data_IF_844715617281
#
_entry.id   IF_844715617281
#
_cell.length_a   1.000
_cell.length_b   1.000
_cell.length_c   1.000
_cell.angle_alpha   90.00
_cell.angle_beta   90.00
_cell.angle_gamma   90.00
#
_symmetry.space_group_name_H-M   'P 1'
#
loop_
_entity.id
_entity.type
_entity.pdbx_description
1 polymer ?
#
# COMPACT_ATOMS: atom_id res chain seq x y z
N UNK A 1 10.28 23.25 -3.24
CA UNK A 1 9.08 22.97 -3.21
C UNK A 1 8.62 21.55 -3.88
N UNK A 2 8.61 20.51 -2.58
CA UNK A 2 8.45 18.72 -2.91
C UNK A 2 7.07 19.14 -3.66
N UNK A 3 6.95 18.39 -4.79
CA UNK A 3 5.24 18.20 -5.72
C UNK A 3 5.54 16.38 -5.79
N UNK A 4 3.81 16.01 -6.47
CA UNK A 4 3.90 15.06 -6.70
C UNK A 4 4.68 14.05 -7.90
N UNK A 5 5.52 14.80 -8.25
CA UNK A 5 6.68 14.10 -9.28
C UNK A 5 7.75 14.24 -8.83
N UNK A 6 8.27 14.89 -7.60
CA UNK A 6 9.50 14.80 -7.03
C UNK A 6 9.42 13.82 -6.19
N UNK A 7 8.38 12.70 -5.55
CA UNK A 7 8.48 11.68 -4.79
C UNK A 7 8.54 10.37 -5.09
N UNK A 8 8.70 9.23 -4.66
CA UNK A 8 8.92 7.79 -5.23
C UNK A 8 7.54 7.16 -4.86
N UNK A 9 7.06 6.27 -5.15
CA UNK A 9 6.08 4.98 -4.84
C UNK A 9 6.08 3.85 -4.65
N UNK A 10 5.18 3.42 -3.70
CA UNK A 10 5.06 1.86 -4.10
C UNK A 10 3.59 1.70 -3.83
N UNK A 11 3.26 0.27 -4.48
CA UNK A 11 1.87 -0.34 -4.45
C UNK A 11 1.85 -1.80 -4.07
N UNK A 12 0.84 -1.87 -3.37
CA UNK A 12 0.62 -3.62 -2.97
C UNK A 12 -0.81 -3.26 -3.51
N UNK A 13 -1.09 -4.73 -3.88
CA UNK A 13 -2.36 -4.93 -4.69
C UNK A 13 -2.59 -6.50 -4.46
N UNK A 14 -3.87 -6.51 -3.64
CA UNK A 14 -4.12 -7.87 -3.45
C UNK A 14 -5.68 -8.23 -4.37
N UNK A 15 -4.95 -9.45 -4.70
CA UNK A 15 -6.27 -10.09 -5.79
C UNK A 15 -6.30 -11.76 -5.76
N UNK A 16 -7.49 -11.95 -6.24
CA UNK A 16 -7.42 -14.24 -6.60
C UNK A 16 -7.63 -13.96 -8.12
N UNK A 17 -8.37 -14.95 -8.32
CA UNK A 17 -8.93 -15.70 -9.27
C UNK A 17 -7.66 -16.05 -10.50
N UNK A 18 -6.57 -15.68 -10.14
CA UNK A 18 -5.44 -16.25 -10.77
C UNK A 18 -4.12 -16.87 -9.36
N UNK A 19 -3.41 -17.72 -10.16
CA UNK A 19 -1.92 -18.07 -9.38
C UNK A 19 -0.91 -16.86 -9.07
N UNK A 20 -0.30 -17.37 -7.85
CA UNK A 20 1.42 -16.39 -8.19
C UNK A 20 1.95 -16.54 -9.72
N UNK A 21 2.11 -17.68 -9.49
CA UNK A 21 2.64 -18.22 -10.70
C UNK A 21 2.49 -17.34 -12.19
N UNK A 22 0.97 -18.05 -12.15
CA UNK A 22 0.55 -17.36 -13.45
C UNK A 22 0.79 -16.05 -13.61
N UNK A 23 0.28 -15.29 -12.48
CA UNK A 23 0.81 -13.58 -12.57
C UNK A 23 2.06 -13.70 -13.07
N UNK A 24 3.03 -14.13 -12.44
CA UNK A 24 4.83 -13.85 -12.64
C UNK A 24 5.02 -14.09 -14.02
N UNK A 25 4.64 -15.09 -14.77
CA UNK A 25 4.57 -15.27 -15.86
C UNK A 25 3.86 -14.22 -17.12
N UNK A 26 2.53 -13.74 -16.76
CA UNK A 26 2.03 -12.92 -17.54
C UNK A 26 2.59 -11.15 -17.01
N UNK A 27 3.42 -11.35 -15.95
CA UNK A 27 4.25 -9.84 -15.66
C UNK A 27 5.73 -10.34 -16.93
N UNK A 28 6.00 -11.41 -16.76
CA UNK A 28 7.44 -12.03 -17.05
C UNK A 28 7.39 -11.53 -18.83
N UNK A 29 5.98 -11.60 -19.60
CA UNK A 29 5.71 -11.78 -20.64
C UNK A 29 5.46 -10.23 -21.30
N UNK A 30 5.56 -9.67 -20.16
CA UNK A 30 5.48 -8.09 -20.01
C UNK A 30 6.80 -7.36 -20.08
N UNK A 31 7.44 -7.63 -18.96
CA UNK A 31 8.97 -7.38 -19.06
C UNK A 31 10.23 -8.58 -19.59
N UNK A 32 11.08 -7.83 -20.04
CA UNK A 32 12.40 -8.59 -20.66
C UNK A 32 13.10 -9.35 -19.91
N UNK A 33 13.01 -9.26 -18.57
CA UNK A 33 13.67 -9.93 -17.33
C UNK A 33 13.59 -11.18 -17.29
N UNK A 34 14.36 -11.71 -15.64
CA UNK A 34 14.33 -13.01 -15.70
C UNK A 34 12.63 -13.29 -14.37
N UNK A 35 12.15 -14.22 -14.55
CA UNK A 35 10.94 -14.68 -13.50
C UNK A 35 11.24 -15.77 -12.67
N UNK A 36 11.68 -15.37 -11.88
CA UNK A 36 12.47 -16.34 -10.39
C UNK A 36 11.40 -16.72 -9.47
N UNK A 37 10.82 -17.63 -9.37
CA UNK A 37 10.35 -18.23 -7.77
C UNK A 37 11.46 -19.08 -6.55
N UNK A 38 11.17 -17.45 -5.69
CA UNK A 38 12.36 -17.41 -4.93
C UNK A 38 11.77 -18.52 -3.15
N UNK A 39 10.16 -18.75 -3.66
CA UNK A 39 9.41 -19.46 -2.33
C UNK A 39 9.16 -18.47 -1.27
N UNK A 40 10.05 -19.31 0.12
CA UNK A 40 9.66 -19.32 1.56
C UNK A 40 8.42 -18.80 1.92
N UNK A 41 8.65 -18.03 3.34
CA UNK A 41 6.95 -17.83 3.94
C UNK A 41 5.85 -17.72 3.18
N UNK A 42 6.46 -16.11 2.24
CA UNK A 42 5.70 -16.10 0.86
C UNK A 42 5.29 -16.58 0.08
N UNK A 43 5.51 -17.79 -0.41
CA UNK A 43 5.73 -18.25 -1.57
C UNK A 43 5.60 -17.08 -2.50
N UNK A 44 7.26 -16.58 -2.97
CA UNK A 44 7.10 -15.33 -3.28
C UNK A 44 7.74 -15.75 -4.73
N UNK A 45 6.84 -14.77 -5.98
CA UNK A 45 7.29 -15.12 -7.19
C UNK A 45 8.43 -13.64 -7.68
N UNK A 46 9.26 -13.36 -8.05
CA UNK A 46 10.55 -11.84 -8.87
C UNK A 46 10.40 -11.89 -10.41
N UNK A 47 9.95 -11.24 -10.65
CA UNK A 47 9.51 -10.74 -11.91
C UNK A 47 10.56 -9.51 -11.92
N UNK A 48 11.96 -9.35 -12.83
CA UNK A 48 12.92 -8.01 -13.47
C UNK A 48 12.19 -7.43 -14.35
N UNK A 49 12.33 -6.31 -13.93
CA UNK A 49 11.82 -5.52 -15.06
C UNK A 49 12.91 -4.78 -16.17
N UNK A 50 12.66 -3.73 -17.26
CA UNK A 50 13.60 -3.27 -18.01
C UNK A 50 14.27 -2.43 -17.44
N UNK A 51 14.02 -2.32 -16.83
CA UNK A 51 15.36 -1.08 -15.47
C UNK A 51 16.22 -2.13 -14.41
N UNK A 52 15.86 -2.93 -14.12
CA UNK A 52 16.65 -4.23 -13.15
C UNK A 52 15.75 -4.01 -12.02
N UNK A 53 14.48 -3.26 -12.03
CA UNK A 53 13.95 -3.18 -10.25
C UNK A 53 12.65 -4.21 -10.68
N UNK A 54 12.75 -5.51 -9.19
CA UNK A 54 11.76 -6.35 -8.52
C UNK A 54 10.55 -6.16 -8.50
N UNK A 55 9.28 -6.71 -9.17
CA UNK A 55 8.20 -6.87 -9.06
C UNK A 55 7.93 -8.09 -8.07
N UNK A 56 6.94 -8.10 -7.22
CA UNK A 56 6.92 -9.67 -6.03
C UNK A 56 5.30 -9.27 -6.42
N UNK A 57 5.31 -11.34 -6.46
CA UNK A 57 4.06 -11.60 -6.34
C UNK A 57 3.88 -12.50 -5.13
N UNK A 58 3.39 -12.58 -3.76
CA UNK A 58 3.79 -12.70 -2.53
C UNK A 58 2.18 -13.44 -2.15
N UNK A 59 2.44 -14.26 -1.29
CA UNK A 59 1.02 -15.08 -0.44
C UNK A 59 0.56 -13.53 0.32
N UNK A 60 -0.65 -13.64 0.31
CA UNK A 60 -1.62 -12.85 1.88
C UNK A 60 -2.49 -13.92 2.29
N UNK A 61 -2.54 -14.50 3.88
CA UNK A 61 -2.66 -14.94 3.94
C UNK A 61 -4.42 -14.43 4.70
N UNK A 62 -4.86 -12.70 4.74
CA UNK A 62 -6.30 -12.13 4.48
C UNK A 62 -6.89 -12.48 3.41
N UNK A 63 -6.67 -12.76 1.99
CA UNK A 63 -7.07 -13.08 0.75
C UNK A 63 -8.10 -14.08 0.62
N UNK A 64 -9.21 -14.32 0.87
CA UNK A 64 -10.36 -15.31 0.09
C UNK A 64 -9.91 -15.18 -1.18
N UNK A 65 -9.70 -16.67 -1.29
CA UNK A 65 -9.27 -17.15 -2.71
C UNK A 65 -10.28 -17.37 -3.33
N UNK A 66 -10.51 -17.02 -4.85
CA UNK A 66 -11.58 -17.24 -5.12
C UNK A 66 -11.61 -18.04 -6.71
N UNK A 67 -11.73 -19.07 -7.23
CA UNK A 67 -11.87 -19.14 -8.69
C UNK A 67 -12.79 -19.35 -9.44
N UNK A 68 -12.64 -19.33 -10.86
CA UNK A 68 -14.06 -19.78 -11.90
C UNK A 68 -13.99 -20.55 -12.11
N UNK A 69 -15.37 -21.36 -12.05
CA UNK A 69 -15.55 -22.57 -12.08
C UNK A 69 -17.01 -22.68 -12.83
N UNK A 70 -16.56 -23.07 -14.09
CA UNK A 70 -17.82 -23.68 -14.77
C UNK A 70 -19.38 -22.14 -14.60
N UNK A 71 -17.98 -20.96 -15.03
CA UNK A 71 -18.46 -19.78 -15.67
C UNK A 71 -19.10 -18.95 -14.12
N UNK A 72 -19.09 -19.75 -13.04
CA UNK A 72 -19.27 -18.92 -11.74
C UNK A 72 -17.68 -18.88 -11.00
N UNK A 73 -17.55 -17.64 -9.84
CA UNK A 73 -17.18 -17.41 -8.90
C UNK A 73 -17.11 -18.87 -7.69
N UNK A 74 -16.37 -18.76 -7.79
CA UNK A 74 -16.38 -20.07 -6.16
C UNK A 74 -15.19 -19.74 -5.22
N UNK A 75 -15.54 -19.91 -4.20
CA UNK A 75 -14.68 -19.38 -3.12
C UNK A 75 -13.83 -20.98 -2.49
N UNK A 76 -12.63 -20.83 -2.51
CA UNK A 76 -12.21 -22.04 -2.58
C UNK A 76 -10.84 -22.13 -1.29
N UNK A 77 -10.27 -23.51 -0.96
CA UNK A 77 -9.60 -23.37 -0.10
C UNK A 77 -8.06 -23.63 -0.50
N UNK A 78 -7.28 -23.14 -1.59
CA UNK A 78 -6.51 -22.88 -2.43
C UNK A 78 -5.14 -21.71 -2.24
N UNK A 79 -4.37 -21.87 -1.91
CA UNK A 79 -3.36 -20.54 -1.11
C UNK A 79 -2.72 -19.88 -1.98
N UNK A 80 -2.74 -20.94 -3.44
CA UNK A 80 -1.78 -20.05 -4.56
C UNK A 80 -3.07 -18.97 -5.60
N UNK A 81 -4.07 -19.07 -4.99
CA UNK A 81 -5.26 -17.76 -5.73
C UNK A 81 -5.26 -16.67 -4.50
N UNK A 82 -3.97 -16.39 -3.55
CA UNK A 82 -4.25 -15.48 -2.48
C UNK A 82 -2.68 -14.38 -3.14
N UNK A 83 -2.97 -13.44 -4.18
CA UNK A 83 -2.00 -12.82 -4.53
C UNK A 83 -2.29 -11.56 -3.97
N UNK A 84 -0.86 -11.16 -3.87
CA UNK A 84 0.04 -9.90 -3.22
C UNK A 84 0.56 -9.51 -4.64
N UNK A 85 0.34 -8.36 -5.36
CA UNK A 85 1.53 -7.58 -6.42
C UNK A 85 1.87 -6.49 -5.49
N UNK A 86 3.28 -6.92 -5.10
CA UNK A 86 4.52 -5.87 -5.10
C UNK A 86 5.12 -5.22 -6.02
N UNK A 87 4.92 -4.29 -6.26
CA UNK A 87 5.68 -3.05 -7.31
C UNK A 87 7.24 -2.50 -6.48
N UNK A 88 7.96 -2.64 -7.21
CA UNK A 88 9.25 -1.64 -6.51
C UNK A 88 8.82 -0.40 -6.40
N UNK A 89 10.18 0.36 -5.95
CA UNK A 89 9.95 1.49 -5.92
C UNK A 89 9.66 2.54 -7.16
N UNK A 90 8.74 3.24 -7.33
CA UNK A 90 8.62 3.95 -8.65
C UNK A 90 8.83 5.36 -8.50
N UNK A 91 9.05 5.76 -9.67
CA UNK A 91 8.69 7.31 -9.57
C UNK A 91 7.47 7.76 -10.42
N UNK A 92 7.32 8.94 -10.53
CA UNK A 92 5.75 9.52 -11.43
C UNK A 92 5.91 8.95 -12.92
N UNK A 93 6.77 9.04 -13.38
CA UNK A 93 7.09 8.94 -15.17
C UNK A 93 6.74 7.19 -15.59
N UNK A 94 6.95 6.58 -13.81
CA UNK A 94 6.32 4.77 -13.80
C UNK A 94 4.91 4.34 -13.73
N UNK A 95 4.10 5.49 -13.54
CA UNK A 95 3.15 5.04 -13.45
C UNK A 95 2.63 4.38 -14.81
N UNK A 96 2.34 4.47 -15.92
CA UNK A 96 2.02 3.74 -17.02
C UNK A 96 2.53 2.48 -17.17
N UNK A 97 3.44 1.65 -16.51
CA UNK A 97 4.00 0.78 -16.10
C UNK A 97 3.42 0.00 -15.39
N UNK A 98 3.36 0.33 -13.96
CA UNK A 98 2.34 -0.11 -12.92
C UNK A 98 1.02 -0.26 -13.89
N UNK A 99 0.51 0.30 -14.47
CA UNK A 99 -0.89 0.73 -14.89
C UNK A 99 -1.00 -0.80 -15.60
N UNK A 100 -0.03 -1.06 -16.85
CA UNK A 100 -0.21 -1.86 -17.48
C UNK A 100 0.10 -3.65 -16.74
N UNK A 101 0.99 -3.17 -16.06
CA UNK A 101 0.76 -5.22 -15.08
C UNK A 101 -0.22 -4.94 -14.72
N UNK A 102 -1.07 -4.29 -13.87
CA UNK A 102 -2.74 -4.29 -13.69
C UNK A 102 -3.52 -4.87 -14.95
N UNK A 103 -3.55 -4.03 -16.33
CA UNK A 103 -4.38 -4.52 -16.84
C UNK A 103 -3.60 -6.25 -17.73
N UNK A 104 -3.33 -6.54 -17.22
CA UNK A 104 -2.32 -7.59 -17.72
C UNK A 104 -2.40 -8.60 -16.75
N UNK A 105 -2.40 -9.03 -15.78
CA UNK A 105 -3.18 -9.37 -14.78
C UNK A 105 -4.58 -10.01 -14.55
N UNK A 106 -5.33 -8.86 -14.70
CA UNK A 106 -7.14 -8.64 -15.28
C UNK A 106 -6.89 -9.11 -16.32
N UNK A 107 -6.33 -9.29 -17.24
CA UNK A 107 -6.81 -10.16 -18.70
C UNK A 107 -6.53 -11.50 -18.27
N UNK A 108 -5.57 -11.71 -17.68
CA UNK A 108 -5.21 -13.09 -17.83
C UNK A 108 -6.00 -13.90 -16.62
N UNK A 109 -6.72 -13.03 -15.95
CA UNK A 109 -8.56 -13.03 -15.31
C UNK A 109 -7.94 -13.44 -13.68
N UNK A 110 -7.31 -12.06 -13.59
CA UNK A 110 -7.36 -11.89 -12.08
C UNK A 110 -8.33 -10.97 -11.60
N UNK A 111 -9.08 -11.01 -10.46
CA UNK A 111 -10.23 -10.05 -9.93
C UNK A 111 -9.93 -9.90 -8.05
N UNK A 112 -11.02 -8.96 -8.00
CA UNK A 112 -10.67 -8.66 -6.29
C UNK A 112 -12.04 -8.72 -6.00
N UNK A 113 -12.23 -9.32 -4.67
CA UNK A 113 -13.58 -9.15 -3.67
C UNK A 113 -12.97 -8.36 -2.47
N UNK A 114 -14.37 -8.37 -1.22
CA UNK A 114 -14.11 -7.43 -0.10
C UNK A 114 -12.88 -8.07 0.96
N UNK A 115 -12.37 -9.01 0.37
CA UNK A 115 -11.52 -8.93 1.54
C UNK A 115 -10.09 -8.39 1.04
N UNK A 116 -10.25 -7.91 -0.15
CA UNK A 116 -8.68 -7.81 -1.02
C UNK A 116 -8.70 -6.08 -0.70
N UNK A 117 -7.72 -5.60 -0.32
CA UNK A 117 -7.23 -4.44 -0.28
C UNK A 117 -5.95 -3.96 -1.30
N UNK A 118 -5.70 -2.46 -1.34
CA UNK A 118 -4.93 -1.49 -2.13
C UNK A 118 -4.02 -1.25 -1.36
N UNK A 119 -2.72 -1.10 -0.74
CA UNK A 119 -2.15 -0.33 -0.38
C UNK A 119 -0.89 0.69 -1.61
N UNK A 120 -0.90 1.86 -1.02
CA UNK A 120 0.00 2.97 -1.64
C UNK A 120 1.05 3.06 0.03
N UNK A 121 2.27 3.44 -0.38
CA UNK A 121 3.25 3.51 -0.24
C UNK A 121 4.31 4.65 -0.59
N UNK A 122 4.29 6.12 0.01
CA UNK A 122 5.11 6.98 -0.13
C UNK A 122 6.38 7.14 0.60
N UNK A 123 7.83 7.00 -0.24
CA UNK A 123 8.83 7.07 0.28
C UNK A 123 8.88 8.50 1.46
N UNK A 124 9.40 7.83 2.76
CA UNK A 124 9.41 9.17 3.52
C UNK A 124 10.66 10.00 3.86
N UNK A 125 11.68 9.76 2.97
CA UNK A 125 12.97 10.26 3.04
C UNK A 125 12.56 11.90 2.65
N UNK A 126 11.50 12.65 2.47
CA UNK A 126 11.44 14.12 2.28
C UNK A 126 10.52 14.64 3.33
N UNK A 127 10.22 13.33 4.33
CA UNK A 127 9.23 13.69 5.26
C UNK A 127 10.13 14.06 6.75
N UNK A 128 9.96 15.28 7.29
CA UNK A 128 10.56 15.64 8.74
C UNK A 128 9.39 15.52 9.94
N UNK A 129 9.18 15.47 11.21
CA UNK A 129 8.19 15.27 11.98
C UNK A 129 7.26 16.37 11.98
N UNK A 130 7.53 17.59 11.30
CA UNK A 130 6.33 18.45 10.81
C UNK A 130 5.52 17.83 10.23
N UNK A 131 6.08 17.81 8.79
CA UNK A 131 5.24 17.09 7.84
C UNK A 131 4.65 15.93 7.91
N UNK A 132 5.03 15.26 8.76
CA UNK A 132 4.26 13.67 9.41
C UNK A 132 3.34 14.43 10.47
N UNK A 133 3.20 15.53 11.35
CA UNK A 133 2.22 15.85 11.97
C UNK A 133 0.82 16.59 11.13
N UNK A 134 1.31 17.33 10.07
CA UNK A 134 0.56 17.77 9.01
C UNK A 134 -0.06 16.47 8.35
N UNK A 135 0.09 15.97 7.89
CA UNK A 135 -0.24 14.34 7.13
C UNK A 135 -1.20 13.61 8.23
N UNK A 136 -1.03 13.62 9.48
CA UNK A 136 -1.93 13.33 10.56
C UNK A 136 -3.35 14.51 10.81
N UNK A 137 -3.12 15.43 10.39
CA UNK A 137 -4.17 16.55 10.59
C UNK A 137 -5.13 16.59 9.32
N UNK A 138 -4.08 16.01 8.26
CA UNK A 138 -5.04 16.10 7.18
C UNK A 138 -5.91 14.92 7.00
N UNK A 139 -5.05 13.74 7.48
CA UNK A 139 -5.70 12.26 6.99
C UNK A 139 -6.95 12.62 8.19
N UNK A 140 -6.93 12.59 9.53
CA UNK A 140 -7.71 13.24 10.31
C UNK A 140 -9.10 14.01 9.94
N UNK A 141 -9.00 14.88 9.53
CA UNK A 141 -9.65 15.95 9.01
C UNK A 141 -10.63 15.51 7.90
N UNK A 142 -10.35 14.63 6.99
CA UNK A 142 -10.57 13.96 5.89
C UNK A 142 -10.89 12.44 5.75
N UNK A 143 -10.70 11.90 6.70
CA UNK A 143 -10.86 10.50 6.61
C UNK A 143 -12.39 10.78 6.38
N UNK A 144 -13.68 10.69 7.11
CA UNK A 144 -14.46 10.59 6.56
C UNK A 144 -15.10 10.85 5.58
N UNK A 145 -14.62 12.01 5.02
CA UNK A 145 -14.86 12.25 3.39
C UNK A 145 -14.45 11.32 2.78
N UNK A 146 -13.23 10.95 3.23
CA UNK A 146 -12.57 9.71 2.01
C UNK A 146 -13.00 8.70 2.05
N UNK A 147 -13.24 8.17 3.42
CA UNK A 147 -13.94 7.03 3.76
C UNK A 147 -15.09 6.71 2.81
N UNK A 148 -16.17 7.57 2.65
CA UNK A 148 -17.67 7.80 2.44
C UNK A 148 -17.34 7.72 0.40
N UNK A 149 -16.17 8.90 0.03
CA UNK A 149 -16.08 8.74 -1.40
C UNK A 149 -15.75 7.97 -2.21
N UNK A 150 -14.40 6.82 -1.28
CA UNK A 150 -14.00 5.65 -2.07
C UNK A 150 -14.53 4.23 -1.34
N UNK A 151 -15.88 4.97 -0.72
CA UNK A 151 -16.48 3.50 -0.68
C UNK A 151 -16.07 2.65 0.27
N UNK A 152 -15.26 2.85 1.45
CA UNK A 152 -14.49 1.69 1.87
C UNK A 152 -15.13 1.14 2.87
N UNK A 153 -14.77 -0.09 2.74
CA UNK A 153 -15.63 -1.54 2.92
C UNK A 153 -15.31 -1.53 4.34
N UNK A 154 -16.69 -1.81 5.09
CA UNK A 154 -17.10 -1.15 6.75
C UNK A 154 -16.33 -2.45 7.29
N UNK A 155 -15.87 -3.58 7.39
CA UNK A 155 -14.97 -4.07 7.77
C UNK A 155 -14.06 -4.02 7.58
N UNK A 156 -13.24 -3.69 6.48
CA UNK A 156 -11.79 -3.08 6.14
C UNK A 156 -11.56 -1.71 7.09
N UNK A 157 -12.91 -1.01 7.60
CA UNK A 157 -12.39 0.42 7.76
C UNK A 157 -11.99 -0.20 9.52
N UNK A 158 -12.97 -0.93 9.96
CA UNK A 158 -13.01 -1.17 11.15
C UNK A 158 -11.48 -2.46 11.72
N UNK A 159 -11.24 -3.05 10.99
CA UNK A 159 -9.81 -4.23 11.03
C UNK A 159 -8.68 -3.68 10.39
N UNK A 160 -8.85 -3.49 9.27
CA UNK A 160 -7.01 -2.87 8.71
C UNK A 160 -6.71 -1.49 8.22
N UNK A 161 -7.71 -0.74 8.32
CA UNK A 161 -7.13 0.69 8.26
C UNK A 161 -8.18 1.88 8.82
N UNK A 162 -7.90 1.19 10.75
CA UNK A 162 -8.82 2.11 11.47
C UNK A 162 -8.53 4.03 11.14
N UNK A 163 -9.27 4.53 11.81
CA UNK A 163 -9.14 6.01 11.52
C UNK A 163 -8.00 6.69 12.52
N UNK A 164 -7.25 7.69 12.38
CA UNK A 164 -6.56 8.26 13.39
C UNK A 164 -7.10 8.18 14.37
N UNK A 165 -6.49 8.25 15.40
CA UNK A 165 -7.66 8.80 16.76
C UNK A 165 -7.08 9.95 17.45
N UNK A 166 -7.98 10.61 18.24
CA UNK A 166 -7.62 11.96 18.54
C UNK A 166 -6.93 12.01 19.70
N UNK A 167 -6.32 11.51 20.38
CA UNK A 167 -5.99 11.31 21.59
C UNK A 167 -4.04 11.00 20.91
N UNK A 168 -3.96 10.54 19.90
CA UNK A 168 -2.45 10.51 19.50
C UNK A 168 -2.34 11.56 18.21
N UNK A 169 -3.19 12.45 17.76
CA UNK A 169 -3.33 13.73 17.00
C UNK A 169 -3.25 14.61 18.11
N UNK A 170 -3.62 14.83 18.57
CA UNK A 170 -3.30 16.10 20.04
C UNK A 170 -2.13 15.73 20.48
N UNK A 171 -1.78 14.91 21.37
CA UNK A 171 -0.28 14.17 21.62
C UNK A 171 1.02 15.08 20.20
N UNK A 172 0.34 14.47 19.35
CA UNK A 172 1.48 14.33 18.03
C UNK A 172 1.50 16.26 17.93
N UNK A 173 0.31 16.98 17.93
CA UNK A 173 0.49 18.50 17.31
C UNK A 173 1.16 19.12 18.63
N UNK A 174 1.26 18.68 19.73
CA UNK A 174 1.68 19.36 21.01
C UNK A 174 3.47 19.07 21.05
N UNK A 175 3.94 18.39 20.09
CA UNK A 175 5.36 18.14 20.05
C UNK A 175 5.83 19.74 19.20
N UNK A 176 6.76 20.07 19.66
CA UNK A 176 7.44 21.32 18.85
C UNK A 176 7.79 21.45 17.35
N UNK A 177 7.93 22.81 16.59
CA UNK A 177 7.77 22.52 15.51
C UNK A 177 9.14 22.65 14.68
N UNK A 178 9.98 21.77 15.01
CA UNK A 178 11.54 22.21 14.77
C UNK A 178 11.60 20.91 13.36
N UNK A 179 12.11 21.49 12.35
CA UNK A 179 12.34 21.11 11.37
C UNK A 179 12.98 19.86 11.59
N UNK A 180 13.26 19.44 12.69
CA UNK A 180 14.48 18.23 12.72
C UNK A 180 13.89 16.69 12.43
N UNK A 181 15.35 16.01 11.63
CA UNK A 181 14.77 14.70 11.09
C UNK A 181 14.39 13.40 12.52
N UNK A 182 14.77 13.92 13.27
CA UNK A 182 14.31 12.86 14.58
C UNK A 182 12.99 13.16 14.49
N UNK A 183 12.14 11.39 14.46
CA UNK A 183 11.05 11.20 14.67
C UNK A 183 11.36 10.25 15.88
N UNK A 184 11.87 10.65 17.08
CA UNK A 184 11.78 9.65 18.26
C UNK A 184 10.55 9.69 18.80
N UNK A 185 10.33 11.04 18.55
CA UNK A 185 8.67 11.86 19.84
C UNK A 185 7.86 11.25 19.31
N UNK A 186 8.10 11.46 17.77
CA UNK A 186 6.31 11.39 17.07
C UNK A 186 6.60 9.75 16.99
N UNK A 187 7.44 8.61 17.08
CA UNK A 187 7.34 7.23 17.20
C UNK A 187 6.80 6.92 18.41
N UNK A 188 7.37 7.39 19.78
CA UNK A 188 7.03 7.13 20.98
C UNK A 188 5.20 7.41 21.21
N UNK A 189 5.04 8.33 20.30
CA UNK A 189 3.54 8.84 20.70
C UNK A 189 2.52 7.54 19.60
N UNK A 190 3.02 7.34 18.32
CA UNK A 190 2.89 6.39 17.69
C UNK A 190 2.29 5.24 18.53
N UNK A 191 3.14 4.19 18.94
CA UNK A 191 3.52 3.49 19.80
C UNK A 191 3.19 3.43 21.62
N UNK A 192 2.17 4.35 21.23
CA UNK A 192 1.91 4.87 23.43
C UNK A 192 3.02 4.71 24.45
N UNK A 193 4.10 5.17 23.68
CA UNK A 193 5.33 4.67 24.79
C UNK A 193 6.05 3.14 24.94
N UNK A 194 5.49 2.55 24.06
CA UNK A 194 5.80 0.97 24.11
C UNK A 194 6.98 0.82 23.07
N UNK A 195 8.03 -0.53 22.51
CA UNK A 195 8.60 -0.42 21.52
C UNK A 195 7.53 -1.17 20.20
N UNK A 196 7.83 -0.88 19.27
CA UNK A 196 7.20 -1.16 18.20
C UNK A 196 7.56 -1.46 16.96
N UNK A 197 8.41 -0.38 16.09
CA UNK A 197 9.65 -0.12 15.24
C UNK A 197 9.87 -1.31 14.38
N UNK A 198 10.62 -2.61 15.35
CA UNK A 198 11.33 -3.46 14.50
C UNK A 198 10.28 -4.90 14.23
N UNK A 199 9.25 -4.23 15.22
CA UNK A 199 8.13 -5.61 15.22
C UNK A 199 7.19 -5.60 13.63
N UNK A 200 7.68 -6.37 12.52
CA UNK A 200 6.95 -6.26 11.21
C UNK A 200 5.60 -6.29 11.65
N UNK A 201 4.88 -7.16 12.56
CA UNK A 201 3.17 -7.40 12.55
C UNK A 201 2.88 -6.94 13.77
N UNK A 202 3.35 -5.56 14.23
CA UNK A 202 2.83 -4.58 15.05
C UNK A 202 0.90 -4.28 14.82
N UNK A 203 0.81 -4.16 15.49
CA UNK A 203 -0.87 -3.58 15.67
C UNK A 203 -1.47 -2.52 15.32
N UNK A 204 -0.44 -1.57 15.14
CA UNK A 204 -0.55 -0.13 14.91
C UNK A 204 -0.20 0.17 13.37
N UNK A 205 -0.10 -0.94 12.74
CA UNK A 205 -0.04 -0.57 10.85
C UNK A 205 -1.14 -0.55 10.92
N UNK A 206 -2.45 -1.07 11.48
CA UNK A 206 -4.10 -1.33 10.84
C UNK A 206 -4.43 -0.02 11.20
N UNK A 207 -3.98 1.26 10.16
CA UNK A 207 -4.54 2.27 10.04
C UNK A 207 -4.70 3.13 8.73
N UNK A 208 -5.57 3.92 8.53
CA UNK A 208 -5.68 4.14 7.53
C UNK A 208 -4.94 4.72 6.99
N UNK A 209 -4.31 5.64 7.10
CA UNK A 209 -2.44 6.18 7.45
C UNK A 209 -1.63 5.66 8.52
N UNK A 210 -1.06 4.75 8.00
CA UNK A 210 0.32 4.12 8.73
C UNK A 210 1.63 4.64 8.63
N UNK A 211 1.99 4.96 10.14
CA UNK A 211 3.44 5.70 10.05
C UNK A 211 3.82 4.51 11.06
N UNK A 212 3.39 3.24 11.52
CA UNK A 212 4.76 2.23 11.70
C UNK A 212 5.36 1.52 10.80
N UNK A 213 5.26 2.14 9.05
CA UNK A 213 5.88 1.95 8.03
C UNK A 213 6.89 2.78 7.71
N UNK A 214 6.96 4.21 8.70
CA UNK A 214 7.61 5.01 8.27
C UNK A 214 9.08 4.29 9.30
N UNK A 215 8.83 4.26 10.57
CA UNK A 215 9.33 3.53 11.63
C UNK A 215 10.43 2.50 11.32
N UNK A 216 9.37 1.13 10.53
CA UNK A 216 9.42 -0.17 10.09
C UNK A 216 10.33 -0.17 8.49
N UNK A 217 9.74 0.69 7.81
CA UNK A 217 10.69 0.32 6.48
C UNK A 217 10.83 1.30 5.86
N UNK A 218 10.75 2.95 6.04
CA UNK A 218 10.66 4.40 6.05
C UNK A 218 10.11 4.69 4.64
N UNK A 219 8.66 4.06 4.86
CA UNK A 219 7.42 4.75 3.94
C UNK A 219 6.39 5.40 4.78
N UNK A 220 5.70 6.32 4.13
CA UNK A 220 3.86 6.58 4.65
C UNK A 220 3.31 5.65 3.84
N UNK A 221 2.44 4.74 4.54
CA UNK A 221 1.43 3.57 3.51
C UNK A 221 0.10 4.63 4.06
N UNK A 222 -0.71 4.24 2.99
CA UNK A 222 -2.16 4.52 2.66
C UNK A 222 -2.78 3.38 2.90
N UNK A 223 -3.54 3.15 3.32
CA UNK A 223 -4.02 1.20 3.71
C UNK A 223 -5.77 1.29 3.07
N UNK A 224 -6.35 2.58 3.13
CA UNK A 224 -7.89 2.74 3.14
C UNK A 224 -8.73 2.32 1.42
N UNK A 225 -7.54 2.08 1.14
CA UNK A 225 -8.33 1.59 -0.09
C UNK A 225 -9.02 0.07 -0.45
N UNK A 226 -9.98 0.03 -1.02
CA UNK A 226 -10.68 -1.55 -1.57
C UNK A 226 -10.01 -1.70 -2.77
N UNK A 227 -9.49 -2.80 -2.78
CA UNK A 227 -8.43 -3.20 -4.38
C UNK A 227 -9.15 -3.04 -5.65
N UNK A 228 -8.62 -2.82 -6.50
CA UNK A 228 -9.02 -2.67 -7.74
C UNK A 228 -7.85 -3.05 -8.80
N UNK A 229 -8.46 -3.88 -9.86
CA UNK A 229 -7.73 -4.51 -10.96
C UNK A 229 -7.92 -2.78 -12.19
N UNK A 230 -8.38 -1.80 -11.84
CA UNK A 230 -8.86 -0.64 -12.73
C UNK A 230 -7.64 -0.15 -12.54
N UNK A 231 -6.62 0.00 -14.18
CA UNK A 231 -5.53 0.68 -14.19
C UNK A 231 -5.48 2.40 -13.73
N UNK A 232 -7.07 2.63 -14.00
CA UNK A 232 -7.16 4.35 -14.06
C UNK A 232 -7.37 4.63 -12.29
N UNK A 233 -8.14 4.23 -11.61
CA UNK A 233 -8.58 3.96 -10.45
C UNK A 233 -7.28 4.02 -9.30
N UNK A 234 -6.39 2.61 -9.58
CA UNK A 234 -5.50 2.32 -8.90
C UNK A 234 -4.16 3.42 -9.61
N UNK A 235 -4.04 4.59 -10.96
CA UNK A 235 -3.22 5.40 -10.40
C UNK A 235 -4.38 6.27 -10.00
N UNK A 236 -5.35 6.72 -9.82
CA UNK A 236 -6.04 7.80 -8.85
C UNK A 236 -5.64 8.11 -7.13
N UNK A 237 -5.68 6.49 -6.88
CA UNK A 237 -5.17 6.56 -5.32
C UNK A 237 -3.84 7.05 -5.32
N UNK A 238 -2.53 6.54 -6.08
CA UNK A 238 -1.18 7.10 -5.97
C UNK A 238 -1.38 8.67 -6.19
N UNK A 239 -1.98 9.21 -7.55
CA UNK A 239 -2.13 10.17 -7.29
C UNK A 239 -2.09 11.23 -5.80
N UNK A 240 -3.48 10.82 -5.42
CA UNK A 240 -3.81 11.05 -4.41
C UNK A 240 -3.29 11.18 -2.95
N UNK A 241 -2.86 10.01 -2.86
CA UNK A 241 -1.60 10.16 -1.78
C UNK A 241 -0.67 10.73 -2.00
N UNK A 242 0.33 10.66 -3.39
CA UNK A 242 1.48 11.81 -3.64
C UNK A 242 0.83 13.13 -3.31
N UNK A 243 -0.48 13.92 -3.91
CA UNK A 243 -0.53 14.75 -3.25
C UNK A 243 -1.10 14.98 -1.83
N UNK A 244 -1.33 14.52 -0.96
CA UNK A 244 -1.72 14.68 0.16
C UNK A 244 -0.40 14.78 0.86
N UNK A 245 0.79 13.88 0.97
CA UNK A 245 2.03 13.97 1.29
C UNK A 245 2.55 15.53 0.81
N UNK A 246 2.64 15.50 -0.87
CA UNK A 246 3.17 16.79 -1.09
C UNK A 246 2.57 18.15 -0.57
N UNK A 247 1.54 18.05 -0.20
CA UNK A 247 0.46 19.00 0.62
C UNK A 247 1.18 19.41 2.04
N UNK A 248 1.42 17.99 2.98
CA UNK A 248 1.77 17.86 4.04
C UNK A 248 3.31 18.29 4.64
N UNK A 249 4.41 18.51 2.93
CA UNK A 249 5.29 18.69 3.18
C UNK A 249 5.68 20.50 3.12
N UNK A 250 5.13 21.09 2.55
CA UNK A 250 4.37 22.63 1.91
C UNK A 250 4.18 23.18 3.08
N UNK A 251 3.18 22.60 3.76
CA UNK A 251 2.98 23.52 4.93
C UNK A 251 4.19 23.66 6.19
#
# INVERSE_FOLDING_TARGET
MIGIKDQYFGVEIEMTGITREKAAEVLGDYFPGAVCHIGGTYDTWEVIDDSGKTWKLMFDSSIKAERLEGGSWRTINNGFYRVEMVTPKLKYDELPKMQECIRRVRKAGAKVNSSCGLHVHIDAANHNRQSLKNLLSIMYSKEDMLFKALQVNEERAQRWCKKVREPMLEKARRLNSEETPDLTQLERIWYEGRSGSREHYNETRYHALNLHSVFYRGTVEFRCFNSTLHAGRAAAYVNLCLAMSAQAIAQ
#
